data_IF_972817483596
#
_entry.id   IF_972817483596
#
_cell.length_a   1.000
_cell.length_b   1.000
_cell.length_c   1.000
_cell.angle_alpha   90.00
_cell.angle_beta   90.00
_cell.angle_gamma   90.00
#
_symmetry.space_group_name_H-M   'P 1'
#
loop_
_entity.id
_entity.type
_entity.pdbx_description
1 polymer ?
#
# COMPACT_ATOMS: atom_id res chain seq x y z
N UNK A 1 13.37 -5.56 -13.62
CA UNK A 1 13.14 -4.77 -12.37
C UNK A 1 12.83 -5.09 -10.98
N UNK A 2 13.06 -4.87 -10.19
CA UNK A 2 13.55 -5.43 -8.59
C UNK A 2 11.89 -5.69 -7.93
N UNK A 3 11.33 -6.97 -7.69
CA UNK A 3 10.23 -6.69 -6.87
C UNK A 3 11.07 -6.93 -4.98
N UNK A 4 10.33 -6.54 -4.07
CA UNK A 4 10.92 -6.63 -3.42
C UNK A 4 9.33 -7.19 -2.29
N UNK A 5 9.41 -8.70 -1.79
CA UNK A 5 8.67 -8.69 -0.67
C UNK A 5 8.70 -7.84 0.54
N UNK A 6 7.42 -7.52 0.81
CA UNK A 6 7.18 -6.50 2.30
C UNK A 6 6.01 -6.57 2.80
N UNK A 7 5.80 -6.91 4.19
CA UNK A 7 4.77 -7.28 4.98
C UNK A 7 4.48 -5.56 5.68
N UNK A 8 3.66 -4.84 5.29
CA UNK A 8 2.85 -4.21 6.33
C UNK A 8 1.43 -4.15 6.68
N UNK A 9 1.61 -3.18 7.91
CA UNK A 9 0.47 -3.77 8.93
C UNK A 9 -0.63 -2.86 8.82
N UNK A 10 -1.51 -3.22 8.11
CA UNK A 10 -3.15 -2.41 8.25
C UNK A 10 -4.04 -2.25 9.25
N UNK A 11 -4.67 -1.20 10.09
CA UNK A 11 -5.72 -1.96 10.79
C UNK A 11 -5.64 -3.47 11.76
N UNK A 12 -3.99 -3.21 12.15
CA UNK A 12 -3.62 -4.52 12.74
C UNK A 12 -3.69 -6.03 12.22
N UNK A 13 -3.78 -5.60 10.79
CA UNK A 13 -3.45 -6.83 9.91
C UNK A 13 -1.96 -7.05 9.16
N UNK A 14 -1.71 -8.07 8.88
CA UNK A 14 -0.48 -7.86 8.52
C UNK A 14 -0.69 -8.50 6.97
N UNK A 15 -0.31 -7.60 5.84
CA UNK A 15 -0.34 -8.15 4.67
C UNK A 15 0.63 -7.98 3.84
N UNK A 16 0.86 -8.79 2.97
CA UNK A 16 2.12 -9.17 2.18
C UNK A 16 1.84 -8.37 0.86
N UNK A 17 2.77 -7.60 0.44
CA UNK A 17 3.01 -7.19 -0.87
C UNK A 17 4.04 -7.21 -1.63
N UNK A 18 3.73 -7.18 -3.03
CA UNK A 18 4.52 -7.07 -4.10
C UNK A 18 4.41 -5.92 -4.34
N UNK A 19 6.17 -5.60 -3.40
CA UNK A 19 6.48 -3.80 -4.06
C UNK A 19 7.57 -3.85 -4.66
N UNK A 20 7.40 -2.40 -5.50
CA UNK A 20 8.69 -2.49 -6.37
C UNK A 20 9.27 -1.36 -6.26
N UNK A 21 10.21 -1.65 -6.02
CA UNK A 21 11.76 -0.39 -5.27
C UNK A 21 12.11 0.48 -6.38
N UNK A 22 11.81 2.10 -6.07
CA UNK A 22 12.65 3.08 -6.60
C UNK A 22 12.87 3.50 -6.17
N UNK A 23 14.32 3.94 -6.41
CA UNK A 23 15.18 5.14 -5.54
C UNK A 23 14.99 6.54 -5.61
N UNK A 24 13.92 6.84 -4.79
CA UNK A 24 13.40 8.37 -4.98
C UNK A 24 13.44 9.36 -4.00
N UNK A 25 14.97 8.81 -3.21
CA UNK A 25 16.27 9.41 -1.75
C UNK A 25 14.82 8.97 -0.81
N UNK A 26 14.15 9.46 -0.10
CA UNK A 26 13.15 9.39 0.79
C UNK A 26 12.99 7.82 1.07
N UNK A 27 12.11 7.37 2.07
CA UNK A 27 11.71 5.76 2.36
C UNK A 27 10.22 6.23 2.58
N UNK A 28 9.76 6.45 1.00
CA UNK A 28 8.06 5.72 1.21
C UNK A 28 7.19 4.84 0.66
N UNK A 29 6.19 4.70 1.18
CA UNK A 29 5.30 3.40 0.50
C UNK A 29 4.04 3.68 -0.04
N UNK A 30 4.04 3.69 -1.64
CA UNK A 30 3.03 4.72 -1.86
C UNK A 30 1.92 3.09 -2.24
N UNK A 31 0.63 3.13 -1.81
CA UNK A 31 -0.56 2.27 -1.84
C UNK A 31 -1.07 2.17 -3.37
N UNK A 32 -0.77 2.11 -4.69
CA UNK A 32 -1.15 2.23 -5.69
C UNK A 32 -2.74 2.02 -6.15
N UNK A 33 -3.24 2.48 -7.38
CA UNK A 33 -4.85 1.50 -7.74
C UNK A 33 -4.88 0.25 -7.77
N UNK A 34 -3.89 -0.28 -8.04
CA UNK A 34 -3.59 -2.44 -7.59
C UNK A 34 -4.04 -2.97 -6.40
N UNK A 35 -3.31 -2.19 -5.51
CA UNK A 35 -3.21 -2.67 -3.98
C UNK A 35 -5.24 -2.09 -3.88
N UNK A 36 -5.50 -0.66 -4.22
CA UNK A 36 -6.65 -0.80 -3.52
C UNK A 36 -8.03 -1.42 -3.91
N UNK A 37 -7.45 -1.60 -5.56
CA UNK A 37 -8.63 -2.62 -6.26
C UNK A 37 -8.45 -4.35 -5.43
N UNK A 38 -7.20 -5.07 -5.35
CA UNK A 38 -7.54 -6.14 -4.54
C UNK A 38 -7.82 -6.44 -3.37
N UNK A 39 -7.27 -5.00 -2.91
CA UNK A 39 -8.38 -5.11 -1.30
C UNK A 39 -9.67 -4.58 -1.60
N UNK A 40 -9.94 -3.83 -2.11
CA UNK A 40 -11.71 -3.48 -2.24
C UNK A 40 -11.88 -2.71 -1.31
N UNK A 41 -10.64 -1.55 -0.86
CA UNK A 41 -10.34 -0.75 -0.09
C UNK A 41 -11.37 0.52 -0.44
N UNK A 42 -12.37 1.19 0.65
CA UNK A 42 -12.88 2.45 0.37
C UNK A 42 -12.30 3.70 0.74
N UNK A 43 -12.46 4.61 0.14
CA UNK A 43 -11.68 6.09 0.41
C UNK A 43 -12.77 6.95 0.87
N UNK A 44 -13.08 6.95 2.05
CA UNK A 44 -13.84 8.08 2.42
C UNK A 44 -13.29 9.13 2.66
N UNK A 45 -13.10 10.12 1.21
CA UNK A 45 -13.07 11.24 1.31
C UNK A 45 -13.39 12.59 2.02
N UNK A 46 -14.73 12.41 2.66
CA UNK A 46 -14.69 13.67 3.69
C UNK A 46 -14.69 13.54 4.89
N UNK A 47 -13.80 12.24 5.47
CA UNK A 47 -13.54 11.78 6.60
C UNK A 47 -12.24 11.37 6.67
N UNK A 48 -11.34 11.54 5.31
CA UNK A 48 -10.01 11.16 4.76
C UNK A 48 -9.79 10.05 5.49
N UNK A 49 -10.60 8.50 5.33
CA UNK A 49 -10.54 7.48 5.95
C UNK A 49 -10.13 6.63 4.94
N UNK A 50 -9.61 5.67 4.85
CA UNK A 50 -9.21 4.28 4.26
C UNK A 50 -9.83 3.31 4.88
N UNK A 51 -11.10 1.87 4.56
CA UNK A 51 -11.33 1.28 4.92
C UNK A 51 -10.92 -0.19 4.38
#
# INVERSE_FOLDING_TARGET
MHYCPLTITVNRIDIDIKSKVISLGCPHIILGLPWLQQHNSDIDWENGILQ
#
